data_IF_402037443221
#
_entry.id   IF_402037443221
#
_cell.length_a   1.000
_cell.length_b   1.000
_cell.length_c   1.000
_cell.angle_alpha   90.00
_cell.angle_beta   90.00
_cell.angle_gamma   90.00
#
_symmetry.space_group_name_H-M   'P 1'
#
loop_
_entity.id
_entity.type
_entity.pdbx_description
1 polymer ?
#
# COMPACT_ATOMS: atom_id res chain seq x y z
N UNK A 1 -4.62 2.53 5.19
CA UNK A 1 -3.76 3.93 5.65
C UNK A 1 -2.16 3.06 5.50
N UNK A 2 -1.48 4.66 5.32
CA UNK A 2 -0.30 4.43 5.27
C UNK A 2 0.66 5.44 6.01
N UNK A 3 1.78 5.05 6.72
CA UNK A 3 2.51 5.60 7.40
C UNK A 3 4.01 6.20 6.76
N UNK A 4 4.73 7.46 6.56
CA UNK A 4 5.92 7.66 6.49
C UNK A 4 6.12 8.69 5.76
N UNK A 5 6.80 9.27 5.58
CA UNK A 5 7.55 10.51 4.51
C UNK A 5 7.75 9.83 3.39
N UNK A 6 8.32 8.57 3.09
CA UNK A 6 8.86 8.34 1.93
C UNK A 6 7.45 7.12 0.94
N UNK A 7 6.92 6.82 2.31
CA UNK A 7 5.60 5.93 1.75
C UNK A 7 4.15 6.48 1.56
N UNK A 8 3.84 7.99 1.52
CA UNK A 8 2.88 8.65 1.55
C UNK A 8 3.34 9.23 0.05
N UNK A 9 2.17 8.90 -0.56
CA UNK A 9 2.40 9.82 -2.38
C UNK A 9 2.71 10.80 -2.14
N UNK A 10 3.27 11.30 -3.43
CA UNK A 10 2.86 12.77 -3.43
C UNK A 10 1.60 13.67 -4.12
N UNK A 11 1.35 14.52 -4.06
CA UNK A 11 0.18 15.17 -4.95
C UNK A 11 -0.07 14.94 -6.35
N UNK A 12 0.45 14.05 -6.82
CA UNK A 12 0.40 13.68 -8.48
C UNK A 12 -0.24 12.62 -8.55
N UNK A 13 -1.11 12.09 -7.65
CA UNK A 13 -1.75 10.70 -8.13
C UNK A 13 -2.76 10.85 -8.00
N UNK A 14 -3.81 11.24 -7.35
CA UNK A 14 -4.93 11.38 -6.84
C UNK A 14 -5.90 10.40 -5.98
N UNK A 15 -4.63 9.56 -5.33
CA UNK A 15 -4.82 8.71 -4.48
C UNK A 15 -4.79 8.79 -3.12
N UNK A 16 -4.66 10.20 -2.52
CA UNK A 16 -4.55 10.43 -1.25
C UNK A 16 -6.01 11.14 -1.49
N UNK A 17 -7.06 10.13 -0.11
CA UNK A 17 -7.91 11.16 0.52
C UNK A 17 -7.57 12.11 1.73
N UNK A 18 -6.81 12.10 2.38
CA UNK A 18 -6.55 12.79 3.59
C UNK A 18 -5.41 12.42 4.16
N UNK A 19 -4.36 13.66 4.66
CA UNK A 19 -3.17 13.44 5.60
C UNK A 19 -3.31 13.96 6.56
N UNK A 20 -2.43 13.53 7.66
CA UNK A 20 -2.59 13.64 8.89
C UNK A 20 -1.57 13.88 9.46
N UNK A 21 -0.96 14.69 10.00
CA UNK A 21 0.53 15.31 10.68
C UNK A 21 0.19 15.66 12.25
N UNK A 22 1.44 15.24 13.01
CA UNK A 22 1.27 15.84 14.37
C UNK A 22 1.85 17.68 14.14
N UNK A 23 1.43 17.99 15.54
CA UNK A 23 1.50 19.75 15.39
C UNK A 23 2.90 20.21 15.44
N UNK A 24 3.87 19.00 16.18
CA UNK A 24 5.79 19.19 15.76
C UNK A 24 5.91 18.63 14.60
N UNK A 25 5.66 17.66 14.16
CA UNK A 25 6.19 17.48 12.71
C UNK A 25 6.01 18.56 11.52
N UNK A 26 4.50 19.38 11.62
CA UNK A 26 4.45 20.38 10.30
C UNK A 26 5.09 21.17 10.89
N UNK A 27 6.17 22.11 12.09
CA UNK A 27 6.53 22.95 12.43
C UNK A 27 8.16 22.08 12.05
N UNK A 28 8.82 21.24 11.81
CA UNK A 28 10.26 20.90 11.85
C UNK A 28 10.08 20.58 10.44
N UNK A 29 9.16 19.97 9.71
CA UNK A 29 9.09 19.14 8.44
C UNK A 29 8.06 19.75 7.04
N UNK A 30 8.19 21.27 7.31
CA UNK A 30 6.79 21.92 6.26
C UNK A 30 7.13 21.71 4.95
N UNK A 31 8.92 21.30 4.56
CA UNK A 31 9.28 20.85 3.13
C UNK A 31 8.68 20.23 2.82
N UNK A 32 8.10 18.43 3.46
CA UNK A 32 7.71 17.47 2.85
C UNK A 32 5.95 17.82 2.86
N UNK A 33 5.27 19.03 3.45
CA UNK A 33 4.09 19.43 3.47
C UNK A 33 3.89 19.89 2.15
N UNK A 34 4.88 20.64 1.65
CA UNK A 34 4.47 21.89 0.68
C UNK A 34 3.42 21.20 -0.76
N UNK A 35 2.78 21.67 -0.76
CA UNK A 35 1.38 21.37 -2.19
C UNK A 35 0.74 20.17 -1.48
N UNK A 36 0.40 19.58 -0.45
CA UNK A 36 -0.84 18.69 0.40
C UNK A 36 -1.62 19.63 0.98
N UNK A 37 -2.52 18.65 0.80
CA UNK A 37 -3.46 18.96 1.54
C UNK A 37 -3.57 18.12 2.89
N UNK A 38 -3.74 18.12 4.54
CA UNK A 38 -3.17 18.00 5.60
C UNK A 38 -4.17 18.47 6.36
N UNK A 39 -4.32 17.46 7.57
CA UNK A 39 -4.71 17.87 8.68
C UNK A 39 -3.80 17.73 9.82
N UNK A 40 -3.77 18.77 11.20
CA UNK A 40 -3.10 18.41 12.28
C UNK A 40 -3.95 18.18 13.04
N UNK A 41 -3.34 17.21 14.16
CA UNK A 41 -4.09 16.42 14.92
C UNK A 41 -2.95 16.22 16.25
N UNK A 42 -3.02 16.30 17.36
CA UNK A 42 -2.95 16.51 18.29
C UNK A 42 -2.11 15.20 18.64
N UNK A 43 -0.74 15.32 18.71
CA UNK A 43 0.50 13.97 19.37
C UNK A 43 -0.27 12.71 20.06
N UNK A 44 -0.93 12.80 21.35
CA UNK A 44 -1.60 11.65 21.18
C UNK A 44 -2.75 10.64 20.63
N UNK A 45 -3.33 11.96 19.56
CA UNK A 45 -4.44 11.22 18.52
C UNK A 45 -3.53 10.52 17.48
N UNK A 46 -2.42 10.99 16.89
CA UNK A 46 -1.57 10.84 16.13
C UNK A 46 -0.84 9.12 16.43
N UNK A 47 -0.78 9.33 17.72
CA UNK A 47 -0.03 8.19 18.33
C UNK A 47 -1.15 6.99 18.21
N UNK A 48 -2.10 7.35 18.32
CA UNK A 48 -3.76 6.21 18.27
C UNK A 48 -3.56 5.84 16.89
N UNK A 49 -3.38 6.34 15.97
CA UNK A 49 -3.53 6.28 14.54
C UNK A 49 -2.53 5.53 14.23
N UNK A 50 -1.81 5.74 14.38
CA UNK A 50 -0.21 4.92 13.79
C UNK A 50 -0.10 3.57 14.52
N UNK A 51 0.54 3.11 13.97
CA UNK A 51 0.30 1.71 14.01
C UNK A 51 1.84 1.25 13.96
N UNK A 52 2.68 2.13 14.46
CA UNK A 52 3.97 1.82 14.59
C UNK A 52 4.56 2.70 15.98
N UNK A 53 5.56 1.64 16.81
CA UNK A 53 5.77 2.03 17.55
C UNK A 53 6.52 3.43 18.23
N UNK A 54 6.99 3.78 16.78
CA UNK A 54 7.65 5.33 16.84
C UNK A 54 7.32 5.64 15.37
N UNK A 55 6.28 6.23 15.73
CA UNK A 55 5.26 7.32 14.33
C UNK A 55 6.65 7.92 13.60
N UNK A 56 6.43 8.13 12.15
CA UNK A 56 7.38 9.10 10.97
C UNK A 56 6.58 10.43 10.96
N UNK A 57 5.75 10.85 11.88
CA UNK A 57 4.70 12.29 11.63
C UNK A 57 4.34 12.22 10.81
N UNK A 58 3.94 11.50 9.31
CA UNK A 58 2.98 11.66 8.73
C UNK A 58 2.32 10.35 8.42
N UNK A 59 0.72 10.17 8.12
CA UNK A 59 -0.04 9.31 7.99
C UNK A 59 -0.90 9.76 6.74
N UNK A 60 -1.16 8.50 6.32
CA UNK A 60 -1.82 9.10 4.79
C UNK A 60 -3.23 8.31 4.55
N UNK A 61 -4.88 8.56 4.24
CA UNK A 61 -5.50 7.55 4.43
C UNK A 61 -5.68 7.80 2.85
N UNK A 62 -5.44 7.06 2.35
CA UNK A 62 -5.63 6.01 0.23
C UNK A 62 -6.39 5.29 0.02
N UNK A 63 -6.73 5.75 -0.95
CA UNK A 63 -7.86 5.05 -1.74
C UNK A 63 -7.49 3.74 -2.45
N UNK A 64 -7.79 2.69 -1.43
CA UNK A 64 -7.58 1.25 -2.56
C UNK A 64 -7.70 1.47 -3.78
N UNK A 65 -6.45 0.82 -5.15
CA UNK A 65 -6.57 0.77 -5.84
C UNK A 65 -8.05 -0.02 -6.02
N UNK A 66 -9.18 -0.42 -7.16
CA UNK A 66 -9.39 -1.11 -7.80
C UNK A 66 -9.03 -1.54 -9.20
N UNK A 67 -8.44 -2.72 -9.56
CA UNK A 67 -7.99 -3.14 -10.79
C UNK A 67 -9.04 -4.14 -11.26
N UNK A 68 -9.59 -4.26 -12.30
CA UNK A 68 -10.29 -5.89 -13.13
C UNK A 68 -9.68 -6.47 -13.65
N UNK A 69 -10.06 -7.66 -13.51
CA UNK A 69 -9.31 -8.86 -14.16
C UNK A 69 -9.49 -8.59 -15.19
N UNK A 70 -10.57 -8.09 -16.09
CA UNK A 70 -10.69 -8.04 -17.70
C UNK A 70 -9.94 -7.19 -18.08
N UNK A 71 -9.37 -5.79 -17.27
CA UNK A 71 -8.27 -5.16 -17.88
C UNK A 71 -7.02 -5.78 -17.42
N UNK A 72 -6.44 -6.30 -16.90
CA UNK A 72 -5.37 -7.75 -16.76
C UNK A 72 -5.37 -8.49 -18.04
N UNK A 73 -6.40 -8.98 -18.22
CA UNK A 73 -6.67 -10.67 -19.49
C UNK A 73 -6.45 -9.57 -20.57
N UNK A 74 -6.74 -8.37 -21.57
CA UNK A 74 -6.60 -7.52 -22.44
C UNK A 74 -4.74 -7.05 -22.52
N UNK A 75 -4.64 -7.77 -21.82
CA UNK A 75 -2.54 -7.25 -21.76
C UNK A 75 -2.28 -7.93 -23.25
N UNK A 76 -1.22 -7.01 -24.14
CA UNK A 76 -1.21 -7.88 -25.25
C UNK A 76 0.37 -9.29 -24.58
N UNK A 77 0.67 -8.81 -23.46
CA UNK A 77 1.71 -9.90 -23.11
C UNK A 77 1.19 -10.07 -20.86
N UNK A 78 0.11 -10.83 -21.25
CA UNK A 78 -0.26 -10.99 -19.79
C UNK A 78 0.82 -11.89 -18.75
N UNK A 79 1.40 -11.57 -17.95
CA UNK A 79 2.29 -12.18 -17.11
C UNK A 79 1.59 -12.43 -15.58
N UNK A 80 1.06 -13.54 -15.22
CA UNK A 80 0.40 -13.55 -13.95
C UNK A 80 1.58 -13.86 -12.85
N UNK A 81 1.26 -14.52 -11.80
CA UNK A 81 1.53 -14.49 -10.38
C UNK A 81 0.28 -15.09 -9.78
N UNK A 82 0.30 -16.27 -9.43
CA UNK A 82 -0.48 -16.95 -8.30
C UNK A 82 0.11 -17.53 -7.09
N UNK A 83 -0.43 -16.75 -6.11
CA UNK A 83 -0.39 -17.08 -4.62
C UNK A 83 -1.17 -17.98 -4.08
N UNK A 84 -1.12 -18.81 -3.43
CA UNK A 84 -2.08 -20.12 -2.49
C UNK A 84 -1.69 -19.89 -1.37
N UNK A 85 -2.36 -19.83 -0.09
CA UNK A 85 -2.16 -19.65 1.12
C UNK A 85 -1.25 -19.07 1.86
N UNK A 86 -0.57 -17.69 1.19
CA UNK A 86 0.83 -17.31 2.02
C UNK A 86 0.19 -16.60 2.95
N UNK A 87 0.33 -16.78 4.18
CA UNK A 87 0.33 -16.43 5.71
C UNK A 87 0.95 -15.22 6.72
N UNK A 88 2.79 -15.13 5.66
CA UNK A 88 3.47 -14.59 6.42
C UNK A 88 3.41 -12.91 5.90
N UNK A 89 3.20 -11.88 6.46
CA UNK A 89 3.08 -10.60 5.57
C UNK A 89 4.54 -10.66 5.29
N UNK A 90 5.53 -11.34 5.87
CA UNK A 90 7.22 -10.46 5.22
C UNK A 90 7.77 -11.30 4.51
N UNK A 91 7.14 -12.09 3.88
CA UNK A 91 7.13 -13.40 2.91
C UNK A 91 6.02 -12.92 1.65
N UNK A 92 5.11 -12.83 1.79
CA UNK A 92 4.21 -11.94 1.33
C UNK A 92 4.68 -10.48 0.36
N UNK A 93 5.47 -10.16 1.51
CA UNK A 93 6.05 -8.44 0.72
C UNK A 93 7.15 -8.94 -0.47
N UNK A 94 8.10 -9.68 0.32
CA UNK A 94 8.98 -10.37 -0.30
C UNK A 94 8.90 -10.58 -1.98
N UNK A 95 7.81 -11.78 -2.09
CA UNK A 95 7.42 -12.41 -3.01
C UNK A 95 6.63 -10.99 -4.42
N UNK A 96 5.82 -9.74 -3.56
CA UNK A 96 5.50 -8.94 -4.32
C UNK A 96 6.49 -8.16 -4.98
N UNK A 97 7.66 -7.76 -4.46
CA UNK A 97 8.88 -6.96 -4.53
C UNK A 97 9.43 -7.83 -5.70
N UNK A 98 9.40 -9.51 -5.89
CA UNK A 98 10.08 -9.69 -6.89
C UNK A 98 9.34 -10.07 -7.73
N UNK A 99 7.95 -10.15 -7.38
CA UNK A 99 7.25 -9.91 -8.83
C UNK A 99 7.12 -8.70 -9.63
N UNK A 100 7.24 -7.39 -9.43
CA UNK A 100 7.22 -6.59 -9.24
C UNK A 100 8.44 -6.41 -10.41
N UNK A 101 10.12 -6.72 -9.89
CA UNK A 101 11.10 -6.69 -10.53
C UNK A 101 11.09 -7.38 -11.57
N UNK A 102 10.46 -8.79 -11.41
CA UNK A 102 10.03 -9.48 -12.63
C UNK A 102 9.10 -9.04 -14.13
N UNK A 103 8.64 -8.11 -13.99
CA UNK A 103 7.80 -7.55 -14.17
C UNK A 103 5.97 -7.89 -14.69
N UNK A 104 5.87 -8.57 -13.41
CA UNK A 104 4.40 -9.43 -13.52
C UNK A 104 3.45 -8.36 -13.31
N UNK A 105 2.48 -8.66 -14.03
CA UNK A 105 1.12 -7.79 -14.54
C UNK A 105 0.13 -7.93 -13.80
N UNK A 106 0.08 -9.01 -12.77
CA UNK A 106 -1.14 -9.04 -12.01
C UNK A 106 -0.73 -10.49 -10.85
N UNK A 107 -1.16 -10.34 -9.98
CA UNK A 107 -1.21 -11.81 -8.86
C UNK A 107 -2.74 -11.59 -8.24
N UNK A 108 -2.73 -12.86 -8.90
CA UNK A 108 -3.92 -13.49 -8.18
C UNK A 108 -3.49 -14.20 -6.53
N UNK A 109 -4.67 -13.98 -5.72
CA UNK A 109 -4.61 -14.47 -4.16
C UNK A 109 -5.53 -15.42 -4.02
N UNK A 110 -5.54 -16.32 -3.37
CA UNK A 110 -6.46 -17.19 -2.45
C UNK A 110 -7.09 -16.32 -1.23
N UNK A 111 -8.00 -16.77 -1.02
CA UNK A 111 -8.95 -15.62 0.47
C UNK A 111 -7.71 -16.16 1.46
N UNK A 112 -7.19 -17.26 2.17
CA UNK A 112 -6.39 -17.70 3.02
C UNK A 112 -5.12 -16.88 2.77
N UNK A 113 -4.78 -16.02 2.04
CA UNK A 113 -3.44 -15.18 1.71
C UNK A 113 -3.88 -14.03 2.89
N UNK A 114 -2.95 -13.52 3.29
CA UNK A 114 -2.49 -12.29 3.71
C UNK A 114 -2.72 -11.01 3.31
N UNK A 115 -3.73 -10.27 3.77
CA UNK A 115 -4.03 -8.84 3.05
C UNK A 115 -2.59 -8.08 2.71
N UNK A 116 -2.82 -7.97 1.51
CA UNK A 116 -1.75 -7.32 1.11
C UNK A 116 -1.73 -5.51 1.27
N UNK A 117 -2.59 -4.99 2.04
CA UNK A 117 -2.85 -3.66 2.58
C UNK A 117 -2.72 -3.86 4.48
N UNK A 118 -2.74 -5.18 4.33
CA UNK A 118 -2.06 -5.23 6.22
C UNK A 118 -0.37 -3.94 6.13
N UNK A 119 -0.68 -3.58 6.77
CA UNK A 119 0.42 -2.80 7.60
C UNK A 119 2.11 -2.83 7.53
N UNK A 120 1.70 -4.32 7.56
CA UNK A 120 3.02 -5.21 8.27
C UNK A 120 3.83 -5.44 6.59
N UNK A 121 2.83 -5.65 5.67
CA UNK A 121 2.74 -6.40 4.71
C UNK A 121 3.32 -5.13 3.54
N UNK A 122 2.64 -3.84 3.55
CA UNK A 122 2.68 -2.62 3.35
C UNK A 122 4.39 -2.52 3.41
N UNK A 123 4.87 -2.06 4.59
CA UNK A 123 6.11 -2.40 4.64
C UNK A 123 7.16 -2.91 4.69
N UNK A 124 6.47 -4.28 4.36
CA UNK A 124 7.80 -5.25 3.95
C UNK A 124 8.25 -5.18 2.66
N UNK A 125 6.49 -4.81 1.51
CA UNK A 125 7.38 -4.81 0.21
C UNK A 125 8.10 -3.52 -0.05
N UNK A 126 8.51 -1.83 1.30
CA UNK A 126 9.43 -1.51 0.67
C UNK A 126 9.29 -0.91 -0.75
N UNK A 127 8.32 -0.21 -1.61
CA UNK A 127 7.96 0.13 -2.60
C UNK A 127 8.92 1.68 -2.36
N UNK A 128 9.83 1.67 -3.10
CA UNK A 128 10.21 2.86 -3.22
C UNK A 128 9.22 3.95 -3.95
N UNK A 129 8.57 5.02 -3.44
CA UNK A 129 7.78 5.88 -3.91
C UNK A 129 7.35 6.08 -5.30
N UNK A 130 6.89 5.34 -5.94
CA UNK A 130 6.17 4.73 -7.13
C UNK A 130 4.72 4.45 -6.85
N UNK A 131 4.34 4.06 -5.69
CA UNK A 131 3.45 3.34 -5.21
C UNK A 131 2.99 1.94 -5.10
N UNK A 132 2.15 1.68 -4.40
CA UNK A 132 1.85 -0.30 -4.90
C UNK A 132 1.04 -0.33 -6.21
N UNK A 133 1.65 -1.45 -7.17
CA UNK A 133 1.78 -1.74 -8.18
C UNK A 133 -0.07 -1.41 -8.66
N UNK A 134 -0.42 -0.02 -9.37
CA UNK A 134 -1.63 0.08 -9.97
C UNK A 134 -2.25 -1.28 -10.64
N UNK A 135 -1.45 -2.45 -10.74
CA UNK A 135 -1.78 -3.27 -11.56
C UNK A 135 -1.95 -4.90 -10.44
N UNK A 136 -1.99 -4.98 -9.30
CA UNK A 136 -2.37 -5.98 -7.82
C UNK A 136 -3.72 -5.90 -8.06
N UNK A 137 -4.18 -7.14 -9.06
CA UNK A 137 -5.04 -7.66 -8.38
C UNK A 137 -5.65 -8.51 -7.26
N UNK A 138 -6.55 -8.32 -6.60
CA UNK A 138 -6.54 -9.23 -5.21
C UNK A 138 -8.17 -10.04 -6.08
N UNK A 139 -7.74 -11.10 -6.65
CA UNK A 139 -8.83 -12.19 -6.76
C UNK A 139 -9.16 -13.08 -5.72
N UNK A 140 -9.99 -13.24 -5.31
CA UNK A 140 -10.41 -14.16 -4.40
C UNK A 140 -11.03 -15.66 -4.89
N UNK A 141 -9.96 -16.44 -5.80
CA UNK A 141 -10.44 -17.52 -6.08
C UNK A 141 -11.00 -18.78 -5.28
N UNK A 142 -12.33 -18.84 -5.27
CA UNK A 142 -13.28 -20.35 -4.42
C UNK A 142 -12.67 -21.09 -4.73
N UNK A 143 -11.82 -22.28 -3.97
CA UNK A 143 -11.80 -23.21 -4.65
C UNK A 143 -13.20 -23.98 -4.77
N UNK A 144 -13.87 -23.90 -5.84
CA UNK A 144 -15.36 -25.19 -6.13
C UNK A 144 -14.97 -26.48 -5.04
N UNK A 145 -15.40 -27.14 -3.96
CA UNK A 145 -15.10 -28.17 -3.51
C UNK A 145 -15.59 -29.01 -4.33
N UNK A 146 -14.54 -30.20 -4.36
CA UNK A 146 -14.95 -31.70 -4.51
C UNK A 146 -16.13 -31.81 -3.80
#
# INVERSE_FOLDING_TARGET
>A
MVEGVKDVPGSSGGLDRKTYVPRNFEKEEASVLKGREYEIVEDRVFKTMSDTMTPQGILAVVRQPVSSLEKLLNDPAPFFMVLENIQDPGNLGTILRTAEGAGVNGILMSRDTVDIFNPKTIRSTMVPSTGCPSSMLRISVRRSGS
#
